data_IF_749179219968
#
_entry.id   IF_749179219968
#
_cell.length_a   1.000
_cell.length_b   1.000
_cell.length_c   1.000
_cell.angle_alpha   90.00
_cell.angle_beta   90.00
_cell.angle_gamma   90.00
#
_symmetry.space_group_name_H-M   'P 1'
#
loop_
_entity.id
_entity.type
_entity.pdbx_description
1 polymer ?
#
# COMPACT_ATOMS: atom_id res chain seq x y z
N UNK A 1 7.40 14.85 -5.01
CA UNK A 1 6.19 14.66 -5.23
C UNK A 1 6.23 16.17 -4.72
N UNK A 2 4.66 17.13 -4.97
CA UNK A 2 4.62 18.34 -4.64
C UNK A 2 4.21 18.33 -3.06
N UNK A 3 4.58 19.92 -2.66
CA UNK A 3 4.22 20.19 -1.27
C UNK A 3 2.24 19.66 -0.61
N UNK A 4 1.23 20.03 -1.95
CA UNK A 4 0.04 19.64 -1.53
C UNK A 4 -0.13 18.71 -1.52
N UNK A 5 0.83 17.31 -2.08
CA UNK A 5 0.80 15.60 -2.07
C UNK A 5 0.67 15.50 -0.71
N UNK A 6 2.22 16.16 -0.37
CA UNK A 6 2.78 15.54 1.42
C UNK A 6 1.68 15.90 2.18
N UNK A 7 0.72 17.10 1.90
CA UNK A 7 -0.36 17.48 3.17
C UNK A 7 -0.95 16.50 2.95
N UNK A 8 -1.58 16.25 1.50
CA UNK A 8 -2.81 14.79 1.45
C UNK A 8 -2.54 13.68 2.35
N UNK A 9 -1.15 13.35 2.59
CA UNK A 9 -0.24 11.88 2.64
C UNK A 9 -0.13 12.40 4.64
N UNK A 10 -0.30 13.54 4.64
CA UNK A 10 0.24 13.70 6.13
C UNK A 10 -1.22 13.41 6.88
N UNK A 11 -2.56 13.97 6.06
CA UNK A 11 -3.86 14.31 6.69
C UNK A 11 -4.49 12.74 6.43
N UNK A 12 -4.16 11.93 5.52
CA UNK A 12 -4.30 11.17 5.02
C UNK A 12 -3.87 9.56 6.49
N UNK A 13 -2.52 9.86 6.54
CA UNK A 13 -2.09 8.90 7.44
C UNK A 13 -2.32 9.58 9.77
N UNK A 14 -2.77 10.53 9.45
CA UNK A 14 -3.55 11.35 10.57
C UNK A 14 -5.00 10.29 10.63
N UNK A 15 -6.12 10.35 9.95
CA UNK A 15 -7.12 9.53 8.95
C UNK A 15 -7.10 8.06 9.59
N UNK A 16 -6.05 7.36 9.08
CA UNK A 16 -5.70 6.24 9.45
C UNK A 16 -5.04 5.93 10.93
N UNK A 17 -4.95 6.75 11.45
CA UNK A 17 -4.67 6.00 13.17
C UNK A 17 -5.84 5.63 13.93
N UNK A 18 -7.37 6.31 13.40
CA UNK A 18 -8.48 5.60 13.90
C UNK A 18 -9.01 4.26 13.65
N UNK A 19 -8.47 4.43 12.29
CA UNK A 19 -9.02 2.93 11.47
C UNK A 19 -9.05 1.65 11.99
N UNK A 20 -9.77 1.02 12.09
CA UNK A 20 -9.95 -0.40 12.09
C UNK A 20 -9.73 -1.23 10.87
N UNK A 21 -9.50 -2.58 10.76
CA UNK A 21 -9.19 -3.38 9.62
C UNK A 21 -10.09 -3.93 9.17
N UNK A 22 -11.11 -3.70 8.24
CA UNK A 22 -12.11 -4.46 7.79
C UNK A 22 -11.80 -4.62 6.40
N UNK A 23 -12.18 -6.43 5.94
CA UNK A 23 -11.77 -6.61 5.00
C UNK A 23 -13.04 -6.19 4.11
N UNK A 24 -12.06 -5.68 2.75
CA UNK A 24 -13.09 -4.63 1.82
C UNK A 24 -13.38 -3.65 2.15
N UNK A 25 -13.29 -3.41 3.42
CA UNK A 25 -13.78 -1.44 3.66
C UNK A 25 -12.33 -0.70 3.62
N UNK A 26 -11.56 -1.13 4.79
CA UNK A 26 -10.37 -0.69 5.20
C UNK A 26 -9.73 -1.92 5.49
N UNK A 27 -8.61 -2.12 4.23
CA UNK A 27 -7.11 -2.79 4.65
C UNK A 27 -5.94 -2.63 3.80
N UNK A 28 -4.97 -3.18 3.74
CA UNK A 28 -4.04 -2.69 3.58
C UNK A 28 -4.12 -2.39 1.69
N UNK A 29 -4.51 -3.24 1.25
CA UNK A 29 -5.11 -2.96 -0.49
C UNK A 29 -5.98 -1.73 -0.58
N UNK A 30 -7.19 -1.44 0.41
CA UNK A 30 -7.78 -0.63 0.13
C UNK A 30 -7.48 0.85 0.32
N UNK A 31 -5.97 0.79 1.36
CA UNK A 31 -5.58 1.64 2.16
C UNK A 31 -4.74 2.24 0.92
N UNK A 32 -4.05 1.48 0.29
CA UNK A 32 -3.47 2.52 -1.01
C UNK A 32 -4.09 2.63 -1.92
N UNK A 33 -5.43 1.91 -2.43
CA UNK A 33 -6.13 2.54 -3.33
C UNK A 33 -6.45 3.73 -3.27
N UNK A 34 -6.77 3.69 -1.84
CA UNK A 34 -7.77 5.44 -1.58
C UNK A 34 -6.18 6.51 -1.86
N UNK A 35 -5.17 6.17 -1.05
CA UNK A 35 -4.36 7.27 -1.28
C UNK A 35 -3.63 7.30 -2.92
N UNK A 36 -3.75 6.38 -3.30
CA UNK A 36 -3.71 7.08 -5.23
C UNK A 36 -4.60 7.58 -5.49
N UNK A 37 -6.35 7.34 -5.16
CA UNK A 37 -7.32 8.03 -5.12
C UNK A 37 -6.97 9.64 -4.80
N UNK A 38 -6.39 9.68 -3.72
CA UNK A 38 -6.27 11.19 -3.49
C UNK A 38 -4.97 11.89 -4.34
N UNK A 39 -4.54 10.99 -4.44
CA UNK A 39 -3.10 11.60 -5.62
C UNK A 39 -3.90 12.06 -6.64
N UNK A 40 -4.43 10.90 -7.54
CA UNK A 40 -4.78 11.05 -8.77
C UNK A 40 -5.85 12.24 -8.72
N UNK A 41 -7.11 11.99 -7.76
CA UNK A 41 -8.46 12.47 -8.62
C UNK A 41 -9.18 11.59 -8.79
N UNK A 42 -8.96 10.06 -8.78
CA UNK A 42 -9.76 9.10 -9.07
C UNK A 42 -10.78 8.36 -8.06
N UNK A 43 -11.63 7.77 -8.12
CA UNK A 43 -12.37 6.99 -7.88
C UNK A 43 -12.31 5.22 -8.06
N UNK A 44 -10.91 5.01 -8.02
CA UNK A 44 -10.65 3.22 -7.76
C UNK A 44 -10.94 2.48 -6.93
N UNK A 45 -10.98 3.17 -5.65
CA UNK A 45 -11.34 2.19 -4.44
C UNK A 45 -12.97 1.66 -4.76
N UNK A 46 -13.92 2.88 -5.56
CA UNK A 46 -15.28 2.08 -5.82
C UNK A 46 -15.64 1.15 -6.23
N UNK A 47 -14.60 0.70 -7.02
CA UNK A 47 -14.93 -0.37 -8.32
C UNK A 47 -14.08 -1.87 -7.37
N UNK A 48 -13.21 -1.35 -6.03
CA UNK A 48 -12.77 -2.71 -5.39
C UNK A 48 -13.59 -2.43 -3.55
N UNK A 49 -14.43 -1.63 -3.65
CA UNK A 49 -15.00 -1.73 -2.10
C UNK A 49 -15.68 -2.82 -2.10
N UNK A 50 -15.76 -3.40 -0.96
CA UNK A 50 -17.16 -4.45 -0.61
C UNK A 50 -17.48 -5.29 -1.53
N UNK A 51 -16.03 -6.17 -2.83
CA UNK A 51 -15.80 -7.02 -2.98
C UNK A 51 -15.52 -8.03 -2.60
N UNK A 52 -14.94 -7.95 -1.45
CA UNK A 52 -14.41 -9.45 -0.66
C UNK A 52 -14.81 -9.02 0.85
N UNK A 53 -14.62 -9.81 1.94
CA UNK A 53 -15.49 -9.55 2.87
C UNK A 53 -14.24 -10.43 3.98
N UNK A 54 -13.41 -11.63 3.37
CA UNK A 54 -12.83 -11.85 4.28
C UNK A 54 -11.15 -12.19 3.88
N UNK A 55 -10.06 -12.81 4.05
CA UNK A 55 -8.99 -13.19 4.16
C UNK A 55 -8.84 -14.00 2.53
N UNK A 56 -10.24 -14.92 2.39
CA UNK A 56 -9.48 -15.37 1.62
C UNK A 56 -10.19 -15.43 -0.17
N UNK A 57 -11.66 -14.77 0.48
CA UNK A 57 -12.07 -13.59 -0.82
C UNK A 57 -11.33 -13.00 -1.09
N UNK A 58 -10.48 -11.98 -0.57
CA UNK A 58 -9.64 -10.43 -0.89
C UNK A 58 -8.58 -11.66 -1.30
N UNK A 59 -7.70 -12.59 -1.27
CA UNK A 59 -6.87 -13.87 -1.95
C UNK A 59 -7.36 -13.91 -3.52
N UNK A 60 -8.49 -14.45 -3.68
CA UNK A 60 -9.21 -14.72 -4.85
C UNK A 60 -9.63 -13.15 -5.71
N UNK A 61 -10.14 -12.48 -4.90
CA UNK A 61 -10.56 -10.94 -5.89
C UNK A 61 -9.04 -10.44 -6.19
N UNK A 62 -8.02 -10.77 -5.49
CA UNK A 62 -6.67 -9.85 -5.76
C UNK A 62 -5.61 -10.48 -6.67
N UNK A 63 -5.74 -11.78 -7.02
CA UNK A 63 -5.77 -12.81 -8.35
C UNK A 63 -6.17 -12.28 -9.53
N UNK A 64 -7.80 -12.14 -9.62
CA UNK A 64 -8.57 -12.20 -10.76
C UNK A 64 -8.58 -10.54 -11.19
N UNK A 65 -8.48 -9.65 -10.42
CA UNK A 65 -8.80 -8.15 -10.84
C UNK A 65 -7.59 -7.03 -9.93
N UNK A 66 -7.02 -7.42 -8.98
CA UNK A 66 -6.60 -6.60 -8.60
C UNK A 66 -4.83 -7.55 -8.36
N UNK A 67 -3.79 -7.38 -9.19
CA UNK A 67 -2.72 -7.51 -9.16
C UNK A 67 -2.02 -6.41 -8.77
N UNK A 68 -1.49 -6.34 -7.35
CA UNK A 68 -0.95 -5.08 -6.55
C UNK A 68 0.20 -4.30 -7.82
N UNK A 69 1.52 -5.50 -8.08
CA UNK A 69 2.68 -4.18 -8.59
C UNK A 69 1.79 -4.19 -9.93
N UNK A 70 1.43 -5.13 -11.00
CA UNK A 70 0.53 -4.54 -12.25
C UNK A 70 -0.31 -3.46 -12.24
N UNK A 71 -1.11 -3.48 -11.15
CA UNK A 71 -1.95 -2.31 -11.14
C UNK A 71 -1.72 -0.97 -10.62
N UNK A 72 -0.77 -0.95 -9.90
CA UNK A 72 0.60 0.66 -9.50
C UNK A 72 1.12 1.12 -10.93
N UNK A 73 1.57 -0.15 -11.66
CA UNK A 73 1.96 0.53 -13.12
C UNK A 73 0.93 0.80 -14.04
N UNK A 74 0.12 0.70 -13.70
CA UNK A 74 -0.79 0.47 -14.79
C UNK A 74 -1.47 1.89 -14.44
N UNK A 75 -1.64 2.20 -13.56
CA UNK A 75 -2.22 3.83 -12.84
C UNK A 75 -1.10 4.95 -12.68
N UNK A 76 -0.08 4.47 -12.98
CA UNK A 76 1.21 5.39 -13.20
C UNK A 76 2.65 5.57 -12.54
N UNK A 77 2.38 4.47 -11.44
CA UNK A 77 3.69 4.16 -10.20
C UNK A 77 4.67 3.69 -11.10
N UNK A 78 5.93 4.08 -11.06
CA UNK A 78 7.08 3.30 -11.72
C UNK A 78 7.26 2.41 -10.69
N UNK A 79 7.82 1.30 -10.87
CA UNK A 79 8.56 0.09 -10.27
C UNK A 79 10.33 0.47 -10.00
N UNK A 80 10.72 0.79 -8.55
CA UNK A 80 12.17 1.80 -8.32
C UNK A 80 12.36 0.35 -7.75
N UNK A 81 12.48 -0.56 -7.50
CA UNK A 81 12.87 -2.14 -6.96
C UNK A 81 14.15 -1.99 -6.82
N UNK A 82 14.86 -1.58 -8.37
CA UNK A 82 16.06 -2.32 -8.67
C UNK A 82 16.91 -1.20 -8.80
N UNK A 83 16.15 0.28 -7.69
CA UNK A 83 17.22 1.28 -7.87
C UNK A 83 17.70 1.55 -6.44
N UNK A 84 19.21 2.14 -6.66
CA UNK A 84 19.03 2.47 -5.31
C UNK A 84 18.74 3.85 -5.08
N UNK A 85 17.96 3.70 -3.56
CA UNK A 85 16.51 4.57 -3.58
C UNK A 85 16.98 5.79 -2.36
N UNK A 86 16.68 6.55 -2.34
CA UNK A 86 16.45 7.59 -1.25
C UNK A 86 15.21 7.48 -0.87
N UNK A 87 14.74 6.88 0.24
CA UNK A 87 13.30 6.48 0.53
C UNK A 87 12.36 7.76 0.58
N UNK A 88 11.49 7.91 -0.17
CA UNK A 88 10.25 8.77 -0.35
C UNK A 88 8.89 9.20 0.18
N UNK A 89 8.34 10.14 1.04
CA UNK A 89 6.83 9.93 0.88
C UNK A 89 5.75 9.44 -0.16
N UNK A 90 5.08 8.74 0.32
CA UNK A 90 4.40 8.43 -1.14
C UNK A 90 4.89 6.94 -1.84
N UNK A 91 5.92 6.91 -1.48
CA UNK A 91 6.32 5.36 -2.10
C UNK A 91 5.34 4.07 -1.49
N UNK A 92 5.11 3.09 -2.02
CA UNK A 92 3.95 2.29 -2.10
C UNK A 92 5.17 1.06 -1.66
N UNK A 93 5.23 0.35 -0.73
CA UNK A 93 6.08 -1.10 -1.08
C UNK A 93 4.95 -2.30 -0.72
N UNK A 94 5.17 -2.63 -2.22
CA UNK A 94 4.34 -4.36 -1.91
C UNK A 94 5.45 -5.35 -1.26
N UNK A 95 4.83 -6.00 -0.53
CA UNK A 95 5.83 -7.14 0.08
C UNK A 95 4.99 -8.78 -0.08
N UNK A 96 5.55 -9.62 -1.01
CA UNK A 96 5.05 -10.31 -1.28
C UNK A 96 5.27 -11.85 -0.52
N UNK A 97 4.17 -12.03 0.19
CA UNK A 97 4.11 -13.37 0.86
C UNK A 97 4.00 -14.67 0.29
N UNK A 98 3.90 -14.74 -0.55
CA UNK A 98 3.28 -16.00 -1.94
C UNK A 98 2.22 -16.01 -2.08
N UNK A 99 0.98 -16.18 -1.39
CA UNK A 99 -0.56 -16.30 -1.23
C UNK A 99 -1.29 -14.85 -1.93
N UNK A 100 -0.51 -14.08 -1.36
CA UNK A 100 -0.53 -12.52 -0.69
C UNK A 100 -0.25 -11.46 -0.53
N UNK A 101 -0.35 -10.28 -0.52
CA UNK A 101 0.46 -9.51 -0.22
C UNK A 101 0.10 -7.76 0.75
N UNK A 102 1.08 -7.94 0.98
CA UNK A 102 0.81 -6.59 2.17
C UNK A 102 1.47 -5.56 1.36
N UNK A 103 0.35 -4.40 1.47
CA UNK A 103 0.83 -3.07 1.20
C UNK A 103 1.66 -2.17 1.85
N UNK A 104 1.84 -1.34 1.88
CA UNK A 104 2.73 -0.27 2.89
C UNK A 104 2.80 1.30 2.22
N UNK A 105 2.62 1.77 2.92
CA UNK A 105 3.16 3.52 2.21
C UNK A 105 4.08 4.58 3.75
N UNK A 106 4.81 5.24 2.54
CA UNK A 106 5.90 5.56 3.16
C UNK A 106 5.65 6.89 3.43
N UNK A 107 5.97 6.97 4.84
CA UNK A 107 5.86 8.92 5.40
C UNK A 107 6.97 9.01 6.63
N UNK A 108 7.92 10.23 6.07
CA UNK A 108 8.66 10.47 7.01
C UNK A 108 9.63 9.41 7.37
N UNK A 109 9.83 8.41 6.65
CA UNK A 109 10.98 7.13 7.02
C UNK A 109 10.13 6.08 7.25
N UNK A 110 9.05 6.11 7.55
CA UNK A 110 8.24 4.72 7.93
C UNK A 110 7.04 4.25 7.23
N UNK A 111 7.21 3.10 7.17
CA UNK A 111 6.39 2.53 6.25
C UNK A 111 4.83 2.13 7.14
N UNK A 112 4.32 2.49 6.69
CA UNK A 112 2.88 2.47 7.15
C UNK A 112 1.53 1.01 6.29
N UNK A 113 0.80 0.56 7.38
CA UNK A 113 -0.16 -0.61 7.04
C UNK A 113 -1.16 -0.68 7.81
N UNK A 114 -2.46 -0.91 7.04
CA UNK A 114 -3.70 -1.38 8.35
C UNK A 114 -3.76 -3.05 8.29
N UNK A 115 -3.34 -3.35 9.67
CA UNK A 115 -3.73 -4.82 9.17
C UNK A 115 -4.65 -5.48 10.35
N UNK A 116 -4.96 -6.73 10.23
CA UNK A 116 -6.17 -7.43 10.67
C UNK A 116 -5.45 -7.04 12.45
N UNK A 117 -6.68 -6.91 13.65
CA UNK A 117 -6.62 -6.49 14.93
C UNK A 117 -5.87 -5.37 15.50
N UNK A 118 -5.23 -4.99 14.56
CA UNK A 118 -4.34 -3.80 15.01
C UNK A 118 -4.56 -2.40 14.54
N UNK A 119 -5.29 -2.46 13.46
CA UNK A 119 -5.15 -1.03 12.71
C UNK A 119 -4.02 -0.82 12.22
N UNK A 120 -4.12 0.55 11.92
CA UNK A 120 -2.66 1.20 11.29
C UNK A 120 -1.28 0.78 12.13
N UNK A 121 -0.31 0.29 11.62
CA UNK A 121 0.76 -0.08 12.06
C UNK A 121 1.95 0.40 11.33
N UNK A 122 3.11 0.87 11.81
CA UNK A 122 4.20 1.27 10.90
C UNK A 122 5.44 0.61 10.72
N UNK A 123 6.18 0.23 10.51
CA UNK A 123 7.67 0.04 10.80
C UNK A 123 8.72 0.50 10.29
N UNK A 124 9.60 -0.12 9.96
CA UNK A 124 11.15 0.60 9.21
C UNK A 124 11.67 -0.31 7.98
N UNK A 125 12.16 0.59 6.99
CA UNK A 125 12.36 -0.36 5.61
C UNK A 125 13.51 -0.98 5.80
N UNK A 126 14.33 -1.52 7.21
CA UNK A 126 14.99 -2.20 7.49
C UNK A 126 14.31 -4.05 7.88
N UNK A 127 13.15 -2.99 8.64
CA UNK A 127 12.83 -4.53 9.81
C UNK A 127 11.79 -5.11 8.44
N UNK A 128 11.48 -4.74 7.29
CA UNK A 128 10.61 -5.20 6.08
C UNK A 128 11.74 -5.87 5.40
N UNK A 129 12.61 -5.82 4.93
CA UNK A 129 14.35 -6.11 4.31
C UNK A 129 14.93 -7.57 5.30
N UNK A 130 14.81 -7.13 6.57
CA UNK A 130 15.02 -8.36 7.04
C UNK A 130 14.24 -9.86 7.21
N UNK A 131 12.51 -9.49 7.10
CA UNK A 131 11.43 -9.97 7.32
C UNK A 131 11.52 -11.45 7.18
N UNK A 132 12.42 -11.68 5.25
CA UNK A 132 11.89 -13.21 4.92
C UNK A 132 13.42 -14.02 4.65
N UNK A 133 14.33 -13.99 4.87
CA UNK A 133 15.71 -14.34 5.06
C UNK A 133 16.11 -13.75 3.76
N UNK A 134 16.92 -14.68 3.11
CA UNK A 134 18.03 -14.30 2.28
C UNK A 134 17.57 -13.02 0.95
N UNK A 135 16.36 -13.59 0.97
CA UNK A 135 15.49 -12.70 -0.34
C UNK A 135 14.54 -11.76 -0.18
N UNK A 136 14.72 -10.76 0.08
CA UNK A 136 13.51 -9.47 -0.09
C UNK A 136 12.75 -9.84 -1.43
N UNK A 137 11.20 -10.06 -0.81
CA UNK A 137 10.39 -10.21 -2.38
C UNK A 137 10.05 -8.86 -2.22
N UNK A 138 10.13 -7.77 -2.06
CA UNK A 138 9.40 -6.70 -1.61
C UNK A 138 9.52 -6.00 -2.82
N UNK A 139 8.40 -5.30 -3.43
CA UNK A 139 8.58 -4.34 -4.85
C UNK A 139 7.85 -3.11 -4.30
N UNK A 140 8.84 -1.84 -4.99
CA UNK A 140 8.79 -0.85 -4.37
C UNK A 140 8.25 0.15 -5.75
N UNK A 141 7.04 0.94 -5.69
CA UNK A 141 6.82 2.12 -6.43
C UNK A 141 6.82 3.47 -6.51
N UNK A 142 6.84 4.34 -7.37
CA UNK A 142 6.83 5.51 -7.01
C UNK A 142 5.76 6.34 -7.95
N UNK A 143 4.92 7.51 -7.56
CA UNK A 143 4.89 8.44 -8.85
C UNK A 143 5.13 9.09 -9.19
N UNK A 144 5.68 9.45 -10.29
CA UNK A 144 6.86 10.50 -11.21
C UNK A 144 5.86 11.78 -11.24
#
# INVERSE_FOLDING_TARGET
MKLEDRHKLALYIAELRHATHQWGVMDCQLMTVYWVDKLLGTNYANDIAHKYKDKKSAVVFAKRYLQAPEWLEKVGFENITEQETIYKDGDVWIQNHGMYYTAWIMFKGLLYSVCVDKGLVNTTPEEISKGFGTTDPTNKFRMI
#
